data_IF_426296482025
#
_entry.id   IF_426296482025
#
_cell.length_a   1.000
_cell.length_b   1.000
_cell.length_c   1.000
_cell.angle_alpha   90.00
_cell.angle_beta   90.00
_cell.angle_gamma   90.00
#
_symmetry.space_group_name_H-M   'P 1'
#
loop_
_entity.id
_entity.type
_entity.pdbx_description
1 polymer ?
#
# COMPACT_ATOMS: atom_id res chain seq x y z
N UNK A 1 -29.29 -12.28 -17.18
CA UNK A 1 -29.63 -11.54 -15.84
C UNK A 1 -28.30 -11.52 -15.43
N UNK A 2 -28.36 -10.58 -14.58
CA UNK A 2 -27.05 -10.16 -13.49
C UNK A 2 -25.85 -10.56 -13.73
N UNK A 3 -24.39 -9.84 -14.03
CA UNK A 3 -23.50 -9.95 -13.95
C UNK A 3 -22.97 -9.19 -12.89
N UNK A 4 -22.24 -10.10 -11.44
CA UNK A 4 -21.98 -9.85 -10.11
C UNK A 4 -20.79 -8.89 -10.37
N UNK A 5 -21.48 -7.80 -9.97
CA UNK A 5 -20.51 -6.17 -9.55
C UNK A 5 -19.22 -6.65 -8.61
N UNK A 6 -18.27 -6.85 -8.50
CA UNK A 6 -17.20 -7.11 -7.83
C UNK A 6 -17.39 -6.02 -6.68
N UNK A 7 -17.51 -6.57 -5.64
CA UNK A 7 -17.44 -5.70 -4.32
C UNK A 7 -15.87 -4.45 -4.70
N UNK A 8 -15.69 -2.73 -4.33
CA UNK A 8 -14.69 -2.35 -4.10
C UNK A 8 -13.98 -2.70 -3.02
N UNK A 9 -12.62 -2.97 -2.94
CA UNK A 9 -11.52 -3.23 -2.06
C UNK A 9 -11.54 -1.78 -1.47
N UNK A 10 -12.21 -1.81 -0.41
CA UNK A 10 -11.84 -0.48 0.22
C UNK A 10 -10.72 -0.73 1.55
N UNK A 11 -9.54 0.15 0.85
CA UNK A 11 -8.76 0.15 1.85
C UNK A 11 -9.23 1.58 2.85
N UNK A 12 -9.10 0.96 4.09
CA UNK A 12 -9.25 2.46 5.29
C UNK A 12 -8.18 3.28 5.10
N UNK A 13 -7.93 4.97 5.28
CA UNK A 13 -7.24 5.51 5.58
C UNK A 13 -6.81 5.40 6.82
N UNK A 14 -5.11 5.27 7.10
CA UNK A 14 -4.35 5.06 8.52
C UNK A 14 -4.71 6.25 8.95
N UNK A 15 -5.85 6.30 10.00
CA UNK A 15 -5.76 7.52 11.50
C UNK A 15 -4.63 7.54 11.37
N UNK A 16 -3.49 8.67 11.77
CA UNK A 16 -2.44 8.95 12.68
C UNK A 16 -2.55 8.87 13.87
N UNK A 17 -1.81 7.98 14.45
CA UNK A 17 -1.52 7.93 16.11
C UNK A 17 -0.42 7.65 15.71
N UNK A 18 0.72 8.78 16.20
CA UNK A 18 1.95 8.62 16.63
C UNK A 18 2.06 7.46 17.68
N UNK A 19 3.02 5.97 17.52
CA UNK A 19 4.03 5.32 18.33
C UNK A 19 4.78 4.91 18.03
N UNK A 20 5.63 5.94 18.29
CA UNK A 20 7.39 5.27 18.13
C UNK A 20 7.63 3.94 18.76
N UNK A 21 7.94 2.77 18.27
CA UNK A 21 8.63 1.81 18.72
C UNK A 21 9.97 1.61 17.59
N UNK A 22 11.05 1.95 18.14
CA UNK A 22 12.55 1.28 18.07
C UNK A 22 12.66 0.13 17.86
N UNK A 23 13.87 -0.93 17.56
CA UNK A 23 14.65 -2.01 17.82
C UNK A 23 13.88 -3.45 17.89
N UNK A 24 14.31 -3.89 16.80
CA UNK A 24 14.36 -5.47 16.60
C UNK A 24 15.46 -6.16 15.70
N UNK A 25 16.59 -6.16 15.48
CA UNK A 25 17.62 -7.04 15.36
C UNK A 25 17.46 -8.51 15.11
N UNK A 26 16.73 -8.71 13.77
CA UNK A 26 17.23 -10.37 13.04
C UNK A 26 16.94 -10.22 11.90
N UNK A 27 17.28 -10.92 11.52
CA UNK A 27 17.44 -11.62 9.87
C UNK A 27 16.18 -12.27 9.30
N UNK A 28 15.01 -12.00 9.79
CA UNK A 28 14.84 -12.44 8.79
C UNK A 28 14.41 -12.11 7.86
N UNK A 29 14.28 -13.34 6.92
CA UNK A 29 14.00 -12.99 5.37
C UNK A 29 13.31 -12.71 5.23
N UNK A 30 12.71 -10.30 5.36
CA UNK A 30 11.65 -10.30 4.99
C UNK A 30 11.38 -10.06 3.41
N UNK A 31 10.40 -10.56 3.22
CA UNK A 31 9.85 -11.02 1.57
C UNK A 31 9.46 -9.09 1.44
N UNK A 32 10.47 -8.97 0.65
CA UNK A 32 10.42 -7.59 -0.08
C UNK A 32 9.65 -7.41 -1.50
N UNK A 33 8.82 -6.62 -1.56
CA UNK A 33 7.52 -6.51 -2.56
C UNK A 33 7.93 -5.25 -3.42
N UNK A 34 8.24 -5.00 -4.32
CA UNK A 34 7.55 -4.01 -5.33
C UNK A 34 6.59 -3.68 -5.40
N UNK A 35 6.25 -2.57 -5.37
CA UNK A 35 4.91 -1.98 -4.98
C UNK A 35 4.68 -0.59 -6.10
N UNK A 36 3.85 -0.93 -7.27
CA UNK A 36 3.59 0.20 -7.86
C UNK A 36 2.28 0.63 -8.26
N UNK A 37 2.16 1.62 -7.84
CA UNK A 37 0.75 2.98 -7.29
C UNK A 37 1.01 3.67 -8.33
N UNK A 38 -0.19 4.15 -9.16
CA UNK A 38 -0.57 4.76 -10.28
C UNK A 38 -2.21 5.56 -9.59
N UNK A 39 -1.75 6.80 -9.85
CA UNK A 39 -2.84 8.24 -9.41
C UNK A 39 -3.68 7.75 -10.19
N UNK A 40 -5.15 7.51 -10.11
CA UNK A 40 -5.98 7.79 -11.52
C UNK A 40 -6.58 9.04 -11.32
N UNK A 41 -6.24 10.10 -10.98
CA UNK A 41 -6.30 11.75 -11.09
C UNK A 41 -5.77 12.25 -11.87
N UNK A 42 -4.59 12.06 -11.34
CA UNK A 42 -2.97 12.48 -11.93
C UNK A 42 -2.25 12.31 -12.77
N UNK A 43 -2.35 10.73 -12.97
CA UNK A 43 -1.45 9.71 -13.83
C UNK A 43 0.06 9.19 -12.86
N UNK A 44 0.41 10.47 -12.10
CA UNK A 44 1.31 9.81 -11.04
C UNK A 44 1.97 8.79 -10.72
N UNK A 45 2.97 8.47 -11.20
CA UNK A 45 3.29 6.89 -10.83
C UNK A 45 4.63 6.19 -9.65
N UNK A 46 4.27 6.16 -8.79
CA UNK A 46 4.97 5.50 -7.92
C UNK A 46 5.50 4.40 -7.47
N UNK A 47 7.03 4.00 -7.47
CA UNK A 47 7.67 2.37 -6.81
C UNK A 47 8.22 2.81 -6.14
N UNK A 48 7.55 1.77 -4.69
CA UNK A 48 8.06 1.79 -3.49
C UNK A 48 8.60 0.14 -3.36
N UNK A 49 9.32 -0.08 -2.42
CA UNK A 49 9.52 -1.15 -1.79
C UNK A 49 8.73 -1.16 0.13
N UNK A 50 7.91 -2.53 -0.93
CA UNK A 50 7.31 -2.70 0.64
C UNK A 50 7.68 -3.85 1.45
N UNK A 51 7.00 -3.70 2.62
CA UNK A 51 6.96 -5.36 3.80
C UNK A 51 6.21 -6.06 3.91
N UNK A 52 5.97 -7.22 4.15
CA UNK A 52 5.00 -7.96 4.80
C UNK A 52 4.40 -7.74 6.44
N UNK A 53 3.76 -7.15 6.62
CA UNK A 53 3.02 -7.09 8.28
C UNK A 53 2.74 -8.48 8.56
N UNK A 54 3.18 -8.46 10.01
CA UNK A 54 2.33 -9.63 10.63
C UNK A 54 0.71 -10.15 10.09
N UNK A 55 0.10 -9.42 9.95
CA UNK A 55 -1.16 -10.23 9.37
C UNK A 55 -1.02 -9.81 7.95
N UNK A 56 0.41 -10.30 6.87
CA UNK A 56 -0.19 -10.41 5.62
C UNK A 56 -0.52 -9.19 4.48
N UNK A 57 0.20 -8.26 5.54
CA UNK A 57 -0.31 -7.52 4.55
C UNK A 57 1.35 -6.27 3.91
N UNK A 58 0.87 -5.87 2.65
CA UNK A 58 1.99 -5.25 2.54
C UNK A 58 2.26 -3.87 3.00
N UNK A 59 3.15 -3.31 3.64
CA UNK A 59 3.16 -1.87 4.02
C UNK A 59 4.16 -1.38 3.26
N UNK A 60 3.83 0.52 3.14
CA UNK A 60 4.45 0.87 1.96
C UNK A 60 5.01 2.30 2.39
N UNK A 61 4.18 3.28 3.35
CA UNK A 61 4.37 4.08 3.45
C UNK A 61 3.28 5.57 3.24
N UNK A 62 3.34 5.01 1.79
CA UNK A 62 2.32 5.58 0.66
C UNK A 62 0.95 6.32 1.61
N UNK A 63 0.81 7.09 1.65
CA UNK A 63 -0.46 7.89 2.36
C UNK A 63 -1.25 8.79 1.61
N UNK A 64 -0.82 9.46 0.43
CA UNK A 64 -1.22 10.42 -0.77
C UNK A 64 -0.70 10.72 -1.65
N UNK A 65 -1.24 10.95 -3.01
CA UNK A 65 -0.22 11.45 -3.96
C UNK A 65 -0.40 12.98 -3.90
N UNK A 66 0.66 13.67 -4.81
CA UNK A 66 1.02 15.18 -4.78
C UNK A 66 0.18 15.89 -5.21
N UNK A 67 -0.50 15.40 -5.71
CA UNK A 67 -1.94 16.02 -6.36
C UNK A 67 -3.05 16.15 -5.56
N UNK A 68 -3.17 15.80 -3.98
CA UNK A 68 -4.21 16.04 -2.87
C UNK A 68 -4.82 14.99 -3.11
N UNK A 69 -4.50 13.62 -3.91
CA UNK A 69 -5.69 12.80 -4.08
C UNK A 69 -5.19 11.49 -3.24
N UNK A 70 -6.31 11.03 -1.84
CA UNK A 70 -5.87 10.18 -0.92
C UNK A 70 -6.58 8.58 -1.18
N UNK A 71 -7.61 8.94 -2.31
CA UNK A 71 -8.83 7.93 -2.69
C UNK A 71 -8.66 7.24 -4.22
N UNK A 72 -8.20 7.05 -5.11
CA UNK A 72 -8.16 6.42 -6.31
C UNK A 72 -7.18 6.22 -6.65
N UNK A 73 -6.11 4.86 -6.62
CA UNK A 73 -5.30 4.57 -7.20
C UNK A 73 -5.17 2.71 -7.79
N UNK A 74 -4.69 2.75 -8.62
CA UNK A 74 -4.34 1.29 -9.31
C UNK A 74 -2.83 0.65 -8.41
N UNK A 75 -3.09 0.27 -7.82
CA UNK A 75 -1.85 -0.87 -7.00
C UNK A 75 -1.42 -2.45 -7.78
N UNK A 76 -0.24 -2.34 -8.02
CA UNK A 76 0.32 -3.92 -8.34
C UNK A 76 1.75 -3.89 -6.85
N UNK A 77 1.45 -5.28 -6.43
CA UNK A 77 2.07 -5.87 -5.85
C UNK A 77 2.95 -6.94 -6.49
N UNK A 78 4.45 -6.61 -6.86
CA UNK A 78 5.18 -7.89 -6.86
C UNK A 78 6.35 -8.42 -5.88
N UNK A 79 6.67 -9.83 -5.61
CA UNK A 79 7.67 -10.55 -4.75
C UNK A 79 8.96 -10.01 -5.59
N UNK A 80 10.10 -9.96 -4.89
CA UNK A 80 11.40 -9.80 -5.19
C UNK A 80 12.21 -10.43 -4.89
#
# INVERSE_FOLDING_TARGET
>A
MAKAKPEPLVLKPAVSGNTKTDRGESSVKTNRYKVVIRCRRCGERFILRGRMTKEGKVETGFRQCLCDNDSDFDIRIEEL
#
